data_IF_752661068598
#
_entry.id   IF_752661068598
#
_cell.length_a   1.000
_cell.length_b   1.000
_cell.length_c   1.000
_cell.angle_alpha   90.00
_cell.angle_beta   90.00
_cell.angle_gamma   90.00
#
_symmetry.space_group_name_H-M   'P 1'
#
loop_
_entity.id
_entity.type
_entity.pdbx_description
1 polymer ?
#
# COMPACT_ATOMS: atom_id res chain seq x y z
N UNK A 1 -2.28 -19.50 -0.53
CA UNK A 1 -2.32 -18.04 0.21
C UNK A 1 -1.89 -17.24 -0.89
N UNK A 2 -2.54 -16.05 -0.73
CA UNK A 2 -2.25 -15.01 -1.84
C UNK A 2 -1.39 -14.11 -0.97
N UNK A 3 -0.39 -13.28 -0.97
CA UNK A 3 -0.06 -12.68 -0.03
C UNK A 3 0.27 -11.21 -0.75
N UNK A 4 0.26 -10.12 -0.50
CA UNK A 4 0.62 -8.86 -0.94
C UNK A 4 1.19 -8.47 0.16
N UNK A 5 2.38 -8.29 0.22
CA UNK A 5 3.35 -7.49 1.03
C UNK A 5 3.58 -6.27 0.52
N UNK A 6 3.43 -4.92 1.42
CA UNK A 6 3.60 -3.66 0.80
C UNK A 6 3.75 -2.76 1.99
N UNK A 7 4.44 -1.79 1.34
CA UNK A 7 4.86 -0.23 2.23
C UNK A 7 4.54 0.75 1.29
N UNK A 8 4.80 1.81 2.06
CA UNK A 8 3.83 2.93 1.49
C UNK A 8 4.51 4.18 1.74
N UNK A 9 4.97 5.34 1.03
CA UNK A 9 5.66 6.49 1.47
C UNK A 9 4.49 7.78 0.98
N UNK A 10 3.61 8.32 2.24
CA UNK A 10 3.05 9.57 1.76
C UNK A 10 2.90 11.07 2.03
N UNK A 11 2.59 11.88 1.56
CA UNK A 11 2.84 13.46 1.78
C UNK A 11 2.57 14.03 2.88
N UNK A 12 1.78 12.80 4.14
CA UNK A 12 1.38 12.98 5.16
C UNK A 12 1.05 11.87 6.22
N UNK A 13 -0.09 12.34 7.41
CA UNK A 13 -0.14 11.23 8.16
C UNK A 13 -2.02 10.98 7.70
N UNK A 14 -2.92 11.63 7.27
CA UNK A 14 -4.16 11.42 7.06
C UNK A 14 -4.44 11.59 5.47
N UNK A 15 -5.44 10.47 5.57
CA UNK A 15 -5.68 9.32 4.29
C UNK A 15 -6.56 10.12 3.46
N UNK A 16 -7.35 10.94 4.11
CA UNK A 16 -7.92 12.30 3.74
C UNK A 16 -7.74 13.39 3.03
N UNK A 17 -6.59 13.81 3.46
CA UNK A 17 -5.95 14.96 2.69
C UNK A 17 -4.22 14.65 2.43
N UNK A 18 -3.69 14.04 2.60
CA UNK A 18 -2.61 13.75 2.06
C UNK A 18 -2.34 12.38 1.09
N UNK A 19 -1.44 12.09 0.18
CA UNK A 19 -1.74 11.41 -0.53
C UNK A 19 -0.50 10.65 -0.53
N UNK A 20 -0.39 9.04 -1.64
CA UNK A 20 0.68 7.98 -1.44
C UNK A 20 2.01 8.95 -3.21
N UNK A 21 3.04 8.81 -2.32
CA UNK A 21 4.17 9.09 -3.20
C UNK A 21 5.33 7.67 -3.71
N UNK A 22 5.00 7.17 -2.82
CA UNK A 22 5.76 5.43 -3.90
C UNK A 22 4.95 4.45 -3.06
N UNK A 23 4.67 3.12 -3.56
CA UNK A 23 3.99 1.89 -3.24
C UNK A 23 5.22 0.56 -3.72
N UNK A 24 5.55 0.42 -2.61
CA UNK A 24 6.61 -0.70 -3.17
C UNK A 24 6.21 -2.11 -2.20
N UNK A 25 6.55 -3.29 -2.53
CA UNK A 25 6.42 -4.36 -2.04
C UNK A 25 6.83 -5.99 -2.71
N UNK A 26 5.54 -7.15 -2.45
CA UNK A 26 5.95 -8.13 -3.47
C UNK A 26 4.90 -9.05 -2.94
N UNK A 27 4.88 -9.53 -4.30
CA UNK A 27 3.76 -10.63 -4.75
C UNK A 27 3.89 -12.24 -4.10
N UNK A 28 3.67 -12.92 -2.79
CA UNK A 28 3.61 -13.85 -2.33
C UNK A 28 2.91 -14.52 -2.43
N UNK A 29 3.32 -16.26 -3.48
CA UNK A 29 2.40 -17.34 -3.47
C UNK A 29 2.68 -17.99 -2.80
N UNK A 30 1.79 -19.05 -1.89
CA UNK A 30 2.43 -20.38 -1.17
C UNK A 30 3.81 -20.43 -0.72
N UNK A 31 3.95 -19.23 -0.13
CA UNK A 31 5.89 -19.18 0.12
C UNK A 31 6.74 -19.08 -0.38
N UNK A 32 6.35 -18.08 -2.01
CA UNK A 32 7.16 -18.45 -3.07
C UNK A 32 6.97 -16.54 -3.48
N UNK A 33 8.28 -16.30 -3.70
CA UNK A 33 8.25 -14.71 -4.28
C UNK A 33 7.71 -14.41 -5.49
N UNK A 34 6.87 -13.93 -6.02
CA UNK A 34 6.76 -13.98 -7.27
C UNK A 34 7.15 -12.73 -8.28
N UNK A 35 7.25 -11.72 -7.76
CA UNK A 35 7.51 -10.57 -8.18
C UNK A 35 7.63 -9.20 -6.98
N UNK A 36 8.25 -8.58 -7.41
CA UNK A 36 8.86 -7.38 -6.42
C UNK A 36 8.28 -5.94 -7.28
N UNK A 37 8.07 -5.49 -6.66
CA UNK A 37 7.51 -3.84 -6.86
C UNK A 37 7.92 -3.00 -6.29
N UNK A 38 8.29 -1.25 -7.04
CA UNK A 38 8.07 -0.03 -6.41
C UNK A 38 8.24 0.73 -7.52
N UNK A 39 7.27 1.43 -6.68
CA UNK A 39 6.19 2.14 -7.99
C UNK A 39 6.40 3.48 -6.92
N UNK A 40 7.15 4.74 -7.70
CA UNK A 40 6.88 6.35 -7.23
C UNK A 40 6.08 7.10 -8.08
N UNK A 41 5.40 7.49 -7.06
CA UNK A 41 3.85 8.40 -8.08
C UNK A 41 3.16 9.74 -7.72
N UNK A 42 2.97 10.37 -8.60
CA UNK A 42 3.02 11.24 -8.17
C UNK A 42 1.33 11.70 -7.10
N UNK A 43 1.34 12.22 -6.05
CA UNK A 43 0.40 12.29 -5.31
C UNK A 43 -0.84 12.57 -5.40
N UNK A 44 -1.98 12.19 -5.34
CA UNK A 44 -3.55 12.99 -5.63
C UNK A 44 -3.64 14.14 -5.95
N UNK A 45 -3.60 14.76 -7.38
CA UNK A 45 -3.44 16.52 -7.27
C UNK A 45 -4.36 17.23 -6.22
N UNK A 46 -5.44 16.68 -5.70
CA UNK A 46 -5.96 16.88 -4.30
C UNK A 46 -4.86 17.14 -2.81
N UNK A 47 -4.02 16.28 -2.92
CA UNK A 47 -3.09 16.05 -2.12
C UNK A 47 -2.80 17.22 -1.06
N UNK A 48 -2.67 17.19 0.20
CA UNK A 48 -1.86 18.20 0.51
C UNK A 48 -0.97 17.52 1.09
N UNK A 49 0.36 18.71 0.92
CA UNK A 49 1.94 17.69 1.31
C UNK A 49 2.65 18.83 2.32
N UNK A 50 3.19 17.75 3.47
CA UNK A 50 3.69 18.11 4.61
C UNK A 50 5.34 18.00 4.44
N UNK A 51 6.19 19.11 5.07
CA UNK A 51 7.25 18.70 4.84
C UNK A 51 7.58 18.12 5.92
N UNK A 52 7.13 17.87 7.00
CA UNK A 52 8.01 16.41 8.16
C UNK A 52 7.85 15.15 7.19
N UNK A 53 6.61 14.94 6.58
CA UNK A 53 6.43 13.83 5.92
C UNK A 53 7.63 13.68 5.17
N UNK A 54 7.78 14.46 3.66
CA UNK A 54 9.02 14.32 2.90
C UNK A 54 10.49 14.91 3.67
N UNK A 55 10.59 15.28 4.52
CA UNK A 55 12.01 14.93 5.62
C UNK A 55 12.34 14.04 5.55
N UNK A 56 10.97 12.82 6.27
CA UNK A 56 11.24 11.63 6.75
C UNK A 56 11.43 10.99 5.48
N UNK A 57 10.91 10.98 4.44
CA UNK A 57 11.11 10.13 3.37
C UNK A 57 12.68 10.80 2.57
N UNK A 58 13.06 11.84 3.08
CA UNK A 58 14.11 12.05 1.70
C UNK A 58 14.07 12.53 0.97
N UNK A 59 12.64 13.18 0.31
CA UNK A 59 12.90 13.77 -0.96
C UNK A 59 11.64 14.81 -1.09
N UNK A 60 12.08 15.41 -2.38
CA UNK A 60 11.66 17.27 -2.23
C UNK A 60 10.53 16.86 -2.86
N UNK A 61 9.79 18.38 -2.97
CA UNK A 61 8.38 18.08 -3.53
C UNK A 61 8.88 18.41 -5.66
N UNK A 62 9.99 19.03 -5.72
CA UNK A 62 10.34 18.89 -6.89
C UNK A 62 10.17 17.48 -7.64
N UNK A 63 11.13 16.86 -6.61
CA UNK A 63 11.20 14.91 -7.28
C UNK A 63 9.89 14.64 -7.40
N UNK A 64 8.79 14.66 -6.11
CA UNK A 64 7.63 14.25 -6.70
C UNK A 64 6.83 14.68 -7.32
N UNK A 65 6.79 15.54 -8.04
CA UNK A 65 6.29 16.39 -9.23
C UNK A 65 6.90 15.82 -10.59
N UNK A 66 7.92 14.87 -10.52
CA UNK A 66 8.57 14.35 -11.98
C UNK A 66 7.91 13.15 -11.69
N UNK A 67 7.35 12.30 -10.40
CA UNK A 67 7.24 11.32 -10.97
C UNK A 67 6.06 10.67 -11.61
N UNK A 68 5.84 9.38 -12.52
CA UNK A 68 4.44 9.22 -13.47
C UNK A 68 3.11 9.42 -12.43
N UNK A 69 2.47 9.91 -13.37
CA UNK A 69 0.78 10.89 -13.07
C UNK A 69 0.39 9.24 -12.03
N UNK A 70 -0.58 9.44 -11.26
CA UNK A 70 -1.03 8.69 -10.53
C UNK A 70 -1.84 7.58 -11.41
N UNK A 71 -2.37 7.39 -12.36
CA UNK A 71 -3.53 6.99 -12.59
C UNK A 71 -2.94 5.77 -13.86
N UNK A 72 -1.78 6.49 -13.84
CA UNK A 72 -0.83 5.65 -15.17
C UNK A 72 -0.18 4.44 -14.65
N UNK A 73 0.23 5.06 -12.73
CA UNK A 73 0.47 4.07 -11.93
C UNK A 73 -0.13 3.15 -11.26
N UNK A 74 -1.31 3.78 -10.65
CA UNK A 74 -2.49 2.73 -10.31
C UNK A 74 -3.24 1.52 -11.77
N UNK A 75 -2.86 1.88 -13.14
CA UNK A 75 -2.84 1.17 -14.27
C UNK A 75 -2.09 0.32 -14.02
N UNK A 76 -0.91 -0.08 -13.88
CA UNK A 76 0.24 -0.42 -13.93
C UNK A 76 0.53 -1.41 -12.72
N UNK A 77 -0.07 -1.11 -10.99
CA UNK A 77 -0.21 -1.49 -10.42
C UNK A 77 -1.29 -2.89 -10.36
N UNK A 78 -2.76 -2.32 -10.69
CA UNK A 78 -3.74 -3.29 -10.50
C UNK A 78 -3.55 -4.45 -11.90
N UNK A 79 -2.63 -4.16 -13.15
CA UNK A 79 -2.49 -5.22 -14.45
C UNK A 79 -1.16 -6.10 -13.41
N UNK A 80 -0.28 -5.53 -12.75
CA UNK A 80 0.22 -6.96 -12.33
C UNK A 80 -0.18 -7.39 -11.26
N UNK A 81 -1.77 -6.74 -10.13
CA UNK A 81 -2.46 -7.60 -9.46
C UNK A 81 -3.22 -8.94 -10.24
N UNK A 82 -3.97 -8.39 -11.35
CA UNK A 82 -4.46 -9.11 -12.41
C UNK A 82 -3.62 -10.73 -12.72
N UNK A 83 -2.24 -10.52 -12.91
CA UNK A 83 -1.68 -11.66 -12.88
C UNK A 83 -2.08 -12.73 -12.61
N UNK A 84 -2.07 -12.37 -11.18
CA UNK A 84 -2.49 -13.27 -9.77
C UNK A 84 -3.79 -13.65 -9.64
N UNK A 85 -4.47 -12.68 -9.38
CA UNK A 85 -5.64 -12.63 -8.99
C UNK A 85 -6.71 -12.50 -10.11
N UNK A 86 -7.42 -12.94 -10.10
CA UNK A 86 -9.32 -12.74 -10.91
C UNK A 86 -10.04 -12.26 -10.12
N UNK A 87 -9.98 -10.94 -9.96
CA UNK A 87 -10.94 -9.89 -9.18
C UNK A 87 -12.35 -10.53 -9.03
N UNK A 88 -12.78 -10.94 -10.17
CA UNK A 88 -14.36 -11.26 -10.62
C UNK A 88 -14.50 -12.68 -9.65
N UNK A 89 -13.57 -13.58 -8.98
CA UNK A 89 -14.05 -14.52 -8.47
C UNK A 89 -13.46 -14.36 -6.53
N UNK A 90 -14.72 -14.48 -6.32
CA UNK A 90 -15.04 -14.06 -4.30
C UNK A 90 -14.21 -15.08 -3.78
N UNK A 91 -13.49 -16.19 -4.34
CA UNK A 91 -12.84 -16.99 -3.60
C UNK A 91 -11.40 -16.11 -3.69
N UNK A 92 -10.67 -15.56 -5.09
CA UNK A 92 -9.34 -15.40 -5.33
C UNK A 92 -9.04 -14.04 -4.71
N UNK A 93 -8.16 -13.82 -3.90
CA UNK A 93 -7.98 -12.16 -2.84
C UNK A 93 -6.62 -12.67 -2.39
N UNK A 94 -6.06 -11.55 -2.37
CA UNK A 94 -4.58 -10.77 -1.70
C UNK A 94 -5.11 -10.90 -0.31
N UNK A 95 -4.02 -11.84 0.81
CA UNK A 95 -4.32 -10.72 2.01
C UNK A 95 -3.13 -9.67 2.04
N UNK A 96 -3.45 -8.62 2.15
CA UNK A 96 -2.27 -7.25 2.85
C UNK A 96 -1.55 -7.93 3.83
N UNK A 97 -0.42 -7.62 3.87
CA UNK A 97 0.80 -8.07 4.86
C UNK A 97 1.09 -6.61 5.40
N UNK A 98 1.89 -6.43 6.19
CA UNK A 98 2.83 -5.17 6.00
C UNK A 98 2.63 -4.71 7.58
N UNK A 99 3.63 -4.09 7.92
CA UNK A 99 3.86 -3.18 9.56
C UNK A 99 3.37 -1.94 9.59
N UNK A 100 2.69 -2.15 10.49
CA UNK A 100 0.90 -1.02 11.01
C UNK A 100 0.05 -1.11 9.85
N UNK A 101 0.31 -1.64 8.99
CA UNK A 101 -0.89 -1.11 7.88
C UNK A 101 -2.13 -1.00 8.03
N UNK A 102 -2.60 -2.02 8.92
CA UNK A 102 -4.38 -1.69 9.62
C UNK A 102 -4.69 -0.68 9.75
N UNK A 103 -3.64 0.39 11.32
CA UNK A 103 -3.63 1.56 11.47
C UNK A 103 -3.67 2.75 10.24
N UNK A 104 -3.06 2.21 9.35
CA UNK A 104 -2.25 3.09 8.66
C UNK A 104 -2.63 3.44 7.07
N UNK A 105 -1.36 2.33 6.33
CA UNK A 105 -1.27 1.81 4.72
C UNK A 105 -2.65 1.48 4.44
N UNK A 106 -3.44 0.58 5.01
CA UNK A 106 -4.74 0.33 4.25
C UNK A 106 -5.61 1.10 4.26
N UNK A 107 -5.71 2.62 4.80
CA UNK A 107 -6.45 3.26 4.82
C UNK A 107 -5.68 4.17 3.50
N UNK A 108 -4.98 4.04 3.63
CA UNK A 108 -3.91 5.54 2.32
C UNK A 108 -4.40 4.28 1.15
N UNK A 109 -4.29 3.09 1.11
CA UNK A 109 -4.28 2.32 -0.18
C UNK A 109 -5.86 2.57 -0.70
N UNK A 110 -6.38 1.99 0.45
CA UNK A 110 -8.23 2.26 -0.16
C UNK A 110 -8.85 3.30 -0.67
N UNK A 111 -8.32 4.79 0.22
CA UNK A 111 -8.48 6.25 -0.24
C UNK A 111 -7.80 6.03 -1.95
N UNK A 112 -6.77 5.16 -1.98
CA UNK A 112 -6.32 5.74 -3.33
C UNK A 112 -6.61 5.19 -4.59
N UNK A 113 -7.37 3.71 -4.50
CA UNK A 113 -7.96 3.01 -5.23
C UNK A 113 -9.51 4.23 -5.70
N UNK A 114 -9.96 4.18 -4.74
CA UNK A 114 -10.99 5.41 -4.51
C UNK A 114 -11.19 6.98 -5.58
N UNK A 115 -9.73 6.79 -5.51
CA UNK A 115 -9.02 8.41 -6.20
C UNK A 115 -9.24 8.03 -7.72
N UNK A 116 -8.98 7.26 -7.76
CA UNK A 116 -8.38 6.03 -8.88
C UNK A 116 -9.90 5.92 -9.76
N UNK A 117 -10.78 6.17 -9.50
CA UNK A 117 -12.57 5.45 -9.63
C UNK A 117 -12.59 4.38 -9.78
N UNK A 118 -12.29 3.60 -8.66
CA UNK A 118 -12.05 2.11 -8.02
C UNK A 118 -12.86 2.01 -7.21
N UNK A 119 -14.34 1.76 -6.75
CA UNK A 119 -15.29 1.17 -5.31
C UNK A 119 -14.87 -0.07 -5.22
N UNK A 120 -14.20 -0.98 -6.09
CA UNK A 120 -14.36 -2.13 -5.66
C UNK A 120 -12.87 -2.79 -5.35
N UNK A 121 -12.26 -2.25 -4.32
CA UNK A 121 -10.56 -2.45 -3.49
C UNK A 121 -10.88 -3.76 -2.64
N UNK A 122 -12.45 -4.75 -2.20
CA UNK A 122 -12.43 -5.31 -1.63
C UNK A 122 -12.54 -7.15 -2.94
N UNK A 123 -12.44 -6.49 -3.94
CA UNK A 123 -12.53 -7.47 -5.02
C UNK A 123 -11.12 -7.79 -5.17
N UNK A 124 -9.97 -7.26 -4.72
CA UNK A 124 -8.80 -7.60 -4.63
C UNK A 124 -8.12 -8.01 -3.69
N UNK A 125 -8.55 -7.76 -2.05
CA UNK A 125 -8.47 -8.10 -0.93
C UNK A 125 -9.05 -8.36 0.24
N UNK A 126 -8.76 -9.31 0.76
CA UNK A 126 -9.79 -9.81 1.93
C UNK A 126 -9.51 -8.44 3.19
N UNK A 127 -10.67 -8.62 3.72
CA UNK A 127 -11.06 -7.33 4.32
C UNK A 127 -10.04 -7.84 5.88
N UNK A 128 -9.44 -8.93 6.20
CA UNK A 128 -8.40 -9.10 7.04
C UNK A 128 -6.69 -8.84 6.51
N UNK A 129 -6.34 -8.31 7.45
CA UNK A 129 -4.92 -8.20 6.73
C UNK A 129 -3.90 -9.09 7.83
N UNK A 130 -2.44 -9.31 7.53
CA UNK A 130 -1.60 -9.63 8.09
C UNK A 130 -0.54 -8.33 9.11
N UNK A 131 -0.93 -8.34 9.95
CA UNK A 131 -0.35 -6.66 10.08
C UNK A 131 1.14 -7.57 11.32
N UNK A 132 2.14 -6.98 10.82
CA UNK A 132 3.51 -7.61 11.29
C UNK A 132 3.71 -6.81 12.92
N UNK A 133 3.15 -5.93 13.08
CA UNK A 133 3.36 -4.98 14.03
C UNK A 133 2.03 -5.45 15.03
N UNK A 134 1.10 -5.96 14.99
CA UNK A 134 0.23 -6.62 15.55
C UNK A 134 0.68 -7.75 16.41
N UNK A 135 1.66 -8.25 15.52
CA UNK A 135 1.92 -9.33 15.87
C UNK A 135 3.15 -9.72 16.65
N UNK A 136 3.81 -8.84 16.41
CA UNK A 136 4.95 -8.22 17.09
C UNK A 136 4.70 -8.08 18.68
N UNK A 137 3.48 -6.96 18.85
CA UNK A 137 2.84 -6.96 20.09
C UNK A 137 2.61 -7.83 20.63
N UNK A 138 1.62 -9.14 20.38
CA UNK A 138 1.37 -9.54 20.64
C UNK A 138 2.12 -10.97 21.44
N UNK A 139 3.18 -11.30 20.41
CA UNK A 139 3.60 -12.60 20.77
C UNK A 139 4.98 -12.64 20.91
N UNK A 140 5.71 -11.47 20.52
CA UNK A 140 7.18 -10.68 20.73
C UNK A 140 7.21 -9.89 22.24
N UNK A 141 6.65 -8.85 21.98
CA UNK A 141 7.22 -7.86 23.15
C UNK A 141 6.74 -8.39 24.49
N UNK A 142 5.61 -8.82 24.40
CA UNK A 142 5.26 -9.74 26.44
C UNK A 142 6.29 -10.69 26.85
N UNK A 143 7.48 -11.62 25.92
CA UNK A 143 8.55 -12.31 26.24
C UNK A 143 9.36 -11.59 26.34
N UNK A 144 9.64 -10.45 26.62
CA UNK A 144 10.68 -9.34 26.53
C UNK A 144 11.30 -9.13 27.76
N UNK A 145 12.60 -9.30 28.40
CA UNK A 145 12.91 -8.80 29.76
C UNK A 145 12.70 -7.78 30.25
N UNK A 146 12.19 -7.28 31.40
CA UNK A 146 11.94 -5.86 31.53
C UNK A 146 13.15 -5.23 31.42
#
# INVERSE_FOLDING_TARGET
MKLLFYDLETTGTMYWRNGIHQLSGMVVINGEVKETFDFKVQPNPKAEITAEALAVAGVTVEQIKAYPAMWGVYKQFTDMLSKYVDKFDKQDKFYLCGYNITQFDNHFLRAWFVQNSDNYFGSWFWSNSIDVMVLATQYLLPIRPA
#
